data_IF_308458355197
#
_entry.id   IF_308458355197
#
_cell.length_a   1.000
_cell.length_b   1.000
_cell.length_c   1.000
_cell.angle_alpha   90.00
_cell.angle_beta   90.00
_cell.angle_gamma   90.00
#
_symmetry.space_group_name_H-M   'P 1'
#
loop_
_entity.id
_entity.type
_entity.pdbx_description
1 polymer ?
#
# COMPACT_ATOMS: atom_id res chain seq x y z
N UNK A 1 4.22 -12.24 -16.65
CA UNK A 1 3.32 -11.91 -15.27
C UNK A 1 3.69 -13.06 -13.72
N UNK A 2 4.00 -11.99 -12.70
CA UNK A 2 4.32 -12.58 -11.40
C UNK A 2 2.72 -12.85 -11.29
N UNK A 3 2.85 -14.25 -9.91
CA UNK A 3 1.88 -15.16 -10.12
C UNK A 3 1.13 -14.37 -8.53
N UNK A 4 -0.23 -14.44 -8.19
CA UNK A 4 -1.00 -13.69 -6.98
C UNK A 4 -0.16 -14.32 -5.51
N UNK A 5 0.07 -15.13 -5.19
CA UNK A 5 1.19 -15.75 -4.23
C UNK A 5 2.27 -14.96 -3.96
N UNK A 6 3.28 -14.74 -4.98
CA UNK A 6 4.18 -13.94 -5.37
C UNK A 6 4.57 -12.59 -4.98
N UNK A 7 2.87 -11.61 -5.76
CA UNK A 7 2.88 -10.87 -5.25
C UNK A 7 2.25 -10.09 -4.15
N UNK A 8 1.68 -11.17 -3.62
CA UNK A 8 0.77 -10.84 -2.43
C UNK A 8 2.11 -11.00 -1.08
N UNK A 9 2.89 -11.67 -1.36
CA UNK A 9 4.41 -11.83 -0.23
C UNK A 9 4.77 -10.82 -0.86
N UNK A 10 5.66 -10.08 -1.55
CA UNK A 10 5.80 -8.72 -1.83
C UNK A 10 5.27 -7.70 -1.32
N UNK A 11 4.18 -7.83 -1.54
CA UNK A 11 2.80 -6.43 -1.15
C UNK A 11 3.22 -6.36 0.48
N UNK A 12 3.13 -7.92 1.15
CA UNK A 12 3.08 -8.01 2.86
C UNK A 12 4.70 -7.03 3.14
N UNK A 13 5.52 -7.54 2.75
CA UNK A 13 7.18 -7.00 2.34
C UNK A 13 7.24 -5.39 2.38
N UNK A 14 6.66 -4.92 1.65
CA UNK A 14 6.88 -3.82 1.14
C UNK A 14 6.05 -3.15 2.46
N UNK A 15 4.90 -3.69 2.95
CA UNK A 15 3.73 -3.33 4.33
C UNK A 15 4.98 -3.04 5.47
N UNK A 16 5.88 -4.26 5.79
CA UNK A 16 7.02 -4.31 7.21
C UNK A 16 7.35 -3.23 6.98
N UNK A 17 8.25 -2.67 5.70
CA UNK A 17 9.09 -1.65 5.14
C UNK A 17 8.37 -0.28 5.27
N UNK A 18 7.13 -0.31 5.73
CA UNK A 18 6.44 1.02 5.91
C UNK A 18 6.26 1.62 4.51
N UNK A 19 6.24 0.99 3.27
CA UNK A 19 6.20 1.71 2.33
C UNK A 19 4.70 1.40 1.65
N UNK A 20 4.06 0.78 2.35
CA UNK A 20 2.45 0.49 2.09
C UNK A 20 1.82 0.27 3.36
N UNK A 21 0.56 0.41 3.09
CA UNK A 21 -0.78 0.11 4.39
C UNK A 21 -1.77 -0.86 3.75
N UNK A 22 -1.82 -1.80 4.33
CA UNK A 22 -3.52 -2.80 4.19
C UNK A 22 -4.70 -1.66 4.73
N UNK A 23 -5.58 -1.82 4.06
CA UNK A 23 -6.65 -0.93 4.68
C UNK A 23 -7.94 -1.57 4.55
N UNK A 24 -8.31 -2.92 4.06
CA UNK A 24 -9.07 -3.24 4.07
C UNK A 24 -9.57 -4.83 5.83
N UNK A 25 -7.85 -5.05 6.06
CA UNK A 25 -8.23 -5.43 7.92
C UNK A 25 -8.89 -6.67 7.20
N UNK A 26 -9.08 -7.48 5.38
CA UNK A 26 -9.59 -8.71 5.58
C UNK A 26 -8.59 -9.72 5.44
N UNK A 27 -8.61 -10.87 5.74
CA UNK A 27 -7.98 -11.99 5.65
C UNK A 27 -7.64 -12.72 3.74
N UNK A 28 -8.72 -12.10 2.77
CA UNK A 28 -8.69 -12.77 1.64
C UNK A 28 -8.74 -11.03 0.35
N UNK A 29 -8.48 -11.15 -0.81
CA UNK A 29 -8.64 -9.99 -1.41
C UNK A 29 -8.40 -8.46 -0.30
N UNK A 30 -7.00 -8.85 -0.21
CA UNK A 30 -7.11 -7.01 0.47
C UNK A 30 -6.13 -5.51 -0.57
N UNK A 31 -6.53 -5.52 0.13
CA UNK A 31 -6.11 -3.61 -0.54
C UNK A 31 -4.81 -3.06 -0.24
N UNK A 32 -4.11 -2.52 -0.97
CA UNK A 32 -3.02 -2.05 -0.52
C UNK A 32 -2.71 -0.44 -0.40
N UNK A 33 -3.00 0.54 -0.09
CA UNK A 33 -2.35 2.07 -0.03
C UNK A 33 -1.04 1.83 -0.28
N UNK A 34 -0.36 3.13 -1.13
CA UNK A 34 0.72 3.29 -1.36
C UNK A 34 0.87 4.71 -0.58
N UNK A 35 1.37 5.08 0.71
CA UNK A 35 1.10 6.57 1.68
C UNK A 35 2.19 7.18 0.63
N UNK A 36 3.44 6.60 0.36
CA UNK A 36 4.53 8.00 -0.37
C UNK A 36 4.06 8.68 -1.67
N UNK A 37 2.90 8.13 -2.51
CA UNK A 37 2.36 8.50 -3.73
C UNK A 37 1.21 9.16 -3.06
N UNK A 38 0.58 9.15 -2.19
CA UNK A 38 -0.54 10.21 -1.47
C UNK A 38 -0.09 11.08 -1.02
N UNK A 39 0.91 10.92 -0.36
CA UNK A 39 2.21 12.27 0.09
C UNK A 39 2.03 13.27 -0.44
N UNK A 40 2.66 12.72 -2.00
CA UNK A 40 3.36 13.42 -3.30
C UNK A 40 1.63 14.12 -3.78
N UNK A 41 0.63 13.32 -3.98
CA UNK A 41 -0.31 14.06 -4.55
C UNK A 41 -1.12 14.87 -3.60
N UNK A 42 -0.57 15.21 -2.33
CA UNK A 42 -1.53 15.90 -0.85
C UNK A 42 -0.30 17.15 -0.76
N UNK A 43 0.81 16.85 -1.81
CA UNK A 43 1.84 18.19 -1.36
C UNK A 43 0.97 19.43 -2.04
N UNK A 44 1.05 20.76 -1.14
CA UNK A 44 0.25 21.70 -1.85
C UNK A 44 -1.25 21.75 -1.49
N UNK A 45 -2.40 21.12 -1.07
CA UNK A 45 -3.51 20.35 -0.48
C UNK A 45 -3.69 20.76 0.94
N UNK A 46 -2.26 21.06 1.57
CA UNK A 46 -2.12 21.08 3.08
C UNK A 46 -3.48 22.54 3.40
N UNK A 47 -4.72 22.24 4.25
CA UNK A 47 -5.45 23.36 4.94
C UNK A 47 -4.29 24.02 5.77
N UNK A 48 -4.42 25.26 5.66
CA UNK A 48 -4.07 26.45 6.49
C UNK A 48 -4.57 26.34 7.88
#
# INVERSE_FOLDING_TARGET
GLTFPAVAKGLETLAKLGITREITGQKRNRVFAYDRYLAILNEGTEPL
#
